data_IF_544669368146
#
_entry.id   IF_544669368146
#
_cell.length_a   1.000
_cell.length_b   1.000
_cell.length_c   1.000
_cell.angle_alpha   90.00
_cell.angle_beta   90.00
_cell.angle_gamma   90.00
#
_symmetry.space_group_name_H-M   'P 1'
#
loop_
_entity.id
_entity.type
_entity.pdbx_description
1 polymer ?
#
# COMPACT_ATOMS: atom_id res chain seq x y z
N UNK A 1 -8.11 7.83 18.01
CA UNK A 1 -8.87 6.84 17.78
C UNK A 1 -10.16 6.93 17.10
N UNK A 2 -10.93 8.17 17.59
CA UNK A 2 -12.08 8.87 17.59
C UNK A 2 -12.02 9.28 15.97
N UNK A 3 -10.41 9.56 14.94
CA UNK A 3 -11.04 9.71 13.65
C UNK A 3 -11.53 8.35 12.99
N UNK A 4 -10.91 7.12 13.76
CA UNK A 4 -11.02 6.00 13.10
C UNK A 4 -12.86 5.65 13.81
N UNK A 5 -13.27 5.90 14.68
CA UNK A 5 -14.89 5.55 14.44
C UNK A 5 -15.59 6.42 13.98
N UNK A 6 -15.15 7.52 13.65
CA UNK A 6 -15.91 8.62 12.95
C UNK A 6 -15.95 8.38 11.67
N UNK A 7 -15.28 7.61 11.07
CA UNK A 7 -15.26 7.08 9.70
C UNK A 7 -15.78 6.13 9.90
N UNK A 8 -15.56 5.10 10.51
CA UNK A 8 -16.62 3.84 10.48
C UNK A 8 -17.60 3.90 10.25
N UNK A 9 -18.51 5.06 10.99
CA UNK A 9 -19.94 5.58 11.26
C UNK A 9 -19.89 6.39 10.13
N UNK A 10 -19.27 6.97 9.26
CA UNK A 10 -19.33 8.12 7.80
C UNK A 10 -19.98 7.01 6.87
N UNK A 11 -18.91 5.73 7.23
CA UNK A 11 -18.66 4.62 6.10
C UNK A 11 -20.28 4.40 5.95
N UNK A 12 -20.80 3.66 7.14
CA UNK A 12 -22.24 3.18 7.06
C UNK A 12 -23.26 4.33 6.45
N UNK A 13 -23.45 5.39 7.01
CA UNK A 13 -24.40 6.66 6.69
C UNK A 13 -24.03 6.44 4.72
N UNK A 14 -22.94 6.29 4.55
CA UNK A 14 -22.70 6.32 3.03
C UNK A 14 -23.41 5.73 2.18
N UNK A 15 -23.06 4.53 2.54
CA UNK A 15 -23.91 3.25 2.10
C UNK A 15 -25.60 3.11 2.34
N UNK A 16 -26.13 3.59 3.46
CA UNK A 16 -27.67 4.13 3.80
C UNK A 16 -27.97 5.03 2.50
N UNK A 17 -27.47 6.05 2.33
CA UNK A 17 -27.34 6.91 0.76
C UNK A 17 -27.27 6.48 -0.56
N UNK A 18 -26.93 5.38 -0.73
CA UNK A 18 -26.17 4.65 -1.75
C UNK A 18 -25.37 5.48 -2.57
N UNK A 19 -24.47 6.05 -1.99
CA UNK A 19 -23.13 7.01 -2.04
C UNK A 19 -21.93 6.24 -2.37
N UNK A 20 -20.93 6.57 -2.81
CA UNK A 20 -19.37 6.61 -2.71
C UNK A 20 -19.24 6.78 -1.75
N UNK A 21 -18.24 6.29 -0.62
CA UNK A 21 -17.15 7.18 -0.02
C UNK A 21 -16.01 7.05 0.09
N UNK A 22 -15.61 8.72 0.00
CA UNK A 22 -14.25 8.87 0.34
C UNK A 22 -13.97 9.12 1.92
N UNK A 23 -12.77 8.62 2.55
CA UNK A 23 -12.16 8.34 3.56
C UNK A 23 -10.99 8.11 3.78
N UNK A 24 -10.23 8.11 4.88
CA UNK A 24 -9.16 7.15 5.22
C UNK A 24 -7.93 7.71 4.14
N UNK A 25 -7.05 6.95 4.25
CA UNK A 25 -5.64 6.82 3.44
C UNK A 25 -4.50 6.45 4.78
N UNK A 26 -3.22 6.49 4.10
CA UNK A 26 -2.22 6.21 5.05
C UNK A 26 -1.73 7.78 5.87
N UNK A 27 -2.80 8.33 6.87
CA UNK A 27 -2.40 9.65 7.70
C UNK A 27 -1.90 9.67 8.71
N UNK A 28 -0.66 10.66 8.93
CA UNK A 28 0.27 10.96 9.88
C UNK A 28 0.63 11.95 10.22
N UNK A 29 0.82 12.60 11.61
CA UNK A 29 1.02 13.84 11.48
C UNK A 29 2.82 14.14 11.80
N UNK A 30 3.65 12.60 11.89
CA UNK A 30 5.09 12.51 11.81
C UNK A 30 5.73 13.75 11.04
N UNK A 31 6.74 14.02 11.26
CA UNK A 31 7.61 14.44 10.51
C UNK A 31 8.76 13.56 9.51
N UNK A 32 8.73 12.56 9.78
CA UNK A 32 9.54 11.12 9.77
C UNK A 32 9.14 10.54 9.19
N UNK A 33 9.62 9.54 8.43
CA UNK A 33 8.70 8.00 8.32
C UNK A 33 9.63 6.98 9.45
N UNK A 34 9.06 7.37 10.42
CA UNK A 34 8.93 6.57 11.32
C UNK A 34 8.02 5.70 11.84
N UNK A 35 8.46 5.05 13.07
CA UNK A 35 7.39 4.32 14.07
C UNK A 35 5.69 5.18 14.30
N UNK A 36 6.20 6.68 14.39
CA UNK A 36 4.95 7.11 14.67
C UNK A 36 4.36 7.32 13.23
N UNK A 37 5.04 7.34 12.04
CA UNK A 37 4.31 7.64 10.31
C UNK A 37 3.32 6.06 10.66
N UNK A 38 4.20 5.08 10.76
CA UNK A 38 3.44 3.56 10.48
C UNK A 38 2.42 3.60 11.41
N UNK A 39 2.23 4.16 12.95
CA UNK A 39 1.12 4.07 13.71
C UNK A 39 -0.30 4.36 13.24
N UNK A 40 0.04 5.63 12.86
CA UNK A 40 -0.92 6.54 12.88
C UNK A 40 -1.68 6.04 10.94
N UNK A 41 -0.63 5.74 10.61
CA UNK A 41 -1.39 5.64 9.13
C UNK A 41 -1.89 3.91 9.21
N UNK A 42 -1.33 3.12 9.93
CA UNK A 42 -2.19 2.12 9.64
C UNK A 42 -3.46 2.03 10.72
N UNK A 43 -3.44 2.75 11.95
CA UNK A 43 -4.82 3.36 12.45
C UNK A 43 -5.77 3.54 12.13
N UNK A 44 -4.90 4.37 10.57
CA UNK A 44 -6.80 5.48 9.64
C UNK A 44 -6.66 4.35 8.65
N UNK A 45 -5.76 3.42 7.45
CA UNK A 45 -5.71 3.05 6.87
C UNK A 45 -6.76 1.42 7.00
N UNK A 46 -6.21 0.37 8.21
CA UNK A 46 -7.12 -0.45 8.47
C UNK A 46 -8.46 -0.30 8.57
N UNK A 47 -9.17 0.76 9.23
CA UNK A 47 -10.45 1.23 9.31
C UNK A 47 -10.77 1.39 8.19
N UNK A 48 -10.26 2.04 7.35
CA UNK A 48 -11.19 2.50 6.10
C UNK A 48 -10.92 1.20 5.57
N UNK A 49 -10.64 0.02 5.08
CA UNK A 49 -10.26 -1.32 4.48
C UNK A 49 -12.16 -1.19 5.14
N UNK A 50 -11.72 -2.71 6.31
CA UNK A 50 -13.11 -2.78 7.18
C UNK A 50 -14.23 -1.70 7.19
N UNK A 51 -14.29 -0.94 6.78
CA UNK A 51 -14.98 0.15 6.66
C UNK A 51 -15.74 0.20 5.36
N UNK A 52 -15.15 -0.11 4.35
CA UNK A 52 -15.42 -0.26 2.90
C UNK A 52 -15.54 1.01 2.20
N UNK A 53 -14.46 2.36 2.29
CA UNK A 53 -14.23 3.17 2.03
C UNK A 53 -14.06 2.93 0.53
N UNK A 54 -14.48 3.85 -0.77
CA UNK A 54 -14.63 3.24 -2.28
C UNK A 54 -13.07 3.93 -2.87
N UNK A 55 -13.09 4.82 -2.05
CA UNK A 55 -11.80 5.98 -2.34
C UNK A 55 -10.88 7.03 -1.93
N UNK A 56 -9.34 6.38 -1.63
CA UNK A 56 -8.62 6.98 -0.30
C UNK A 56 -7.86 7.39 -1.00
N UNK A 57 -8.51 9.15 -1.09
CA UNK A 57 -7.32 9.44 -1.91
C UNK A 57 -6.18 9.88 -1.52
N UNK A 58 -5.41 9.64 -0.22
CA UNK A 58 -4.25 9.92 0.46
C UNK A 58 -3.57 8.77 0.99
N UNK A 59 -3.86 7.50 -0.23
CA UNK A 59 -3.37 6.38 0.48
C UNK A 59 -1.94 6.36 0.32
N UNK A 60 -0.92 6.85 -0.08
CA UNK A 60 0.46 6.53 -0.06
C UNK A 60 1.35 8.16 -0.06
N UNK A 61 1.92 8.30 0.94
CA UNK A 61 3.18 9.49 0.91
C UNK A 61 2.75 10.85 1.74
N UNK A 62 1.91 10.57 2.08
CA UNK A 62 1.63 11.68 2.86
C UNK A 62 2.32 11.83 4.40
N UNK A 63 2.91 12.92 4.79
CA UNK A 63 3.67 13.09 5.98
C UNK A 63 3.42 14.26 6.21
N UNK A 64 3.24 14.63 7.56
CA UNK A 64 3.85 16.33 8.74
C UNK A 64 1.97 16.58 7.94
N UNK A 65 1.01 15.64 8.69
CA UNK A 65 -0.31 16.62 8.38
C UNK A 65 -0.65 16.91 7.36
N UNK A 66 0.00 16.48 6.03
CA UNK A 66 -0.07 17.13 5.00
C UNK A 66 0.69 18.04 4.29
N UNK A 67 1.57 18.16 4.90
CA UNK A 67 3.01 19.52 4.38
C UNK A 67 3.33 18.73 3.24
N UNK A 68 3.73 17.16 3.81
CA UNK A 68 4.41 16.98 3.09
C UNK A 68 4.01 15.35 2.34
N UNK A 69 4.80 15.73 1.23
CA UNK A 69 4.43 14.07 -0.10
C UNK A 69 6.13 13.74 0.25
N UNK A 70 6.22 12.39 0.81
CA UNK A 70 7.86 11.65 0.84
C UNK A 70 7.66 10.59 -0.19
N UNK A 71 8.93 10.26 -0.55
CA UNK A 71 9.08 9.29 -1.83
C UNK A 71 9.34 7.67 -0.59
N UNK A 72 10.25 7.87 0.78
CA UNK A 72 10.39 7.04 1.12
C UNK A 72 8.91 6.60 1.59
N UNK A 73 8.21 7.45 2.31
CA UNK A 73 6.57 7.08 2.86
C UNK A 73 5.77 6.53 1.93
N UNK A 74 6.05 7.38 0.78
CA UNK A 74 5.27 7.07 -0.70
C UNK A 74 5.30 5.00 -0.70
N UNK A 75 6.29 4.35 -0.75
CA UNK A 75 6.83 3.50 -1.01
C UNK A 75 6.58 2.16 -0.14
N UNK A 76 6.69 2.41 1.70
CA UNK A 76 6.26 2.09 2.50
C UNK A 76 4.69 2.31 2.77
N UNK A 77 3.82 2.76 2.03
CA UNK A 77 2.36 3.03 1.97
C UNK A 77 1.92 2.07 1.10
N UNK A 78 2.60 1.85 -0.19
CA UNK A 78 2.29 1.05 -1.40
C UNK A 78 2.46 0.04 -0.80
N UNK A 79 3.63 -0.64 0.01
CA UNK A 79 3.85 -1.67 0.19
C UNK A 79 1.98 -2.38 1.32
N UNK A 80 2.14 -1.61 2.69
CA UNK A 80 0.91 -1.97 3.09
C UNK A 80 -0.33 -2.04 2.26
N UNK A 81 -0.86 -0.84 1.34
CA UNK A 81 -1.74 -0.89 0.65
C UNK A 81 -1.68 -2.23 -0.48
N UNK A 82 -0.95 -3.22 -1.12
CA UNK A 82 -0.53 -4.49 -1.53
C UNK A 82 -0.91 -5.46 -0.51
N UNK A 83 -0.32 -5.25 0.76
CA UNK A 83 -1.07 -6.07 2.09
C UNK A 83 -2.62 -6.10 2.20
N UNK A 84 -3.00 -5.35 2.42
CA UNK A 84 -4.24 -4.56 2.74
C UNK A 84 -5.43 -5.29 1.38
N UNK A 85 -4.76 -5.25 0.17
CA UNK A 85 -5.40 -5.98 -0.85
C UNK A 85 -5.38 -7.46 -0.75
N UNK A 86 -4.68 -7.70 -0.20
CA UNK A 86 -4.69 -9.27 0.14
C UNK A 86 -5.18 -9.92 1.25
N UNK A 87 -4.83 -9.09 2.20
CA UNK A 87 -6.55 -8.92 3.28
C UNK A 87 -7.86 -8.90 3.11
N UNK A 88 -8.10 -8.24 2.05
CA UNK A 88 -9.49 -7.84 0.93
C UNK A 88 -10.01 -9.03 0.95
N UNK A 89 -8.85 -9.69 -0.03
CA UNK A 89 -9.80 -10.24 -0.62
C UNK A 89 -10.10 -12.55 0.56
N UNK A 90 -9.96 -11.84 1.78
CA UNK A 90 -10.93 -12.82 2.99
C UNK A 90 -9.99 -14.15 2.81
N UNK A 91 -10.68 -15.35 3.35
CA UNK A 91 -10.06 -16.51 3.90
C UNK A 91 -10.37 -17.16 2.73
N UNK A 92 -10.14 -18.30 1.77
CA UNK A 92 -9.97 -19.20 0.74
C UNK A 92 -10.68 -20.19 1.80
N UNK A 93 -12.25 -20.21 1.40
CA UNK A 93 -12.50 -21.93 1.96
C UNK A 93 -12.68 -22.95 0.96
N UNK A 94 -12.06 -22.77 -0.40
CA UNK A 94 -11.84 -24.33 -1.12
C UNK A 94 -11.40 -25.41 -0.77
N UNK A 95 -11.11 -25.88 -1.34
CA UNK A 95 -10.63 -27.43 -0.97
C UNK A 95 -9.08 -27.62 -0.61
N UNK A 96 -9.04 -27.15 -1.64
CA UNK A 96 -7.31 -26.75 -1.30
C UNK A 96 -7.47 -25.54 -0.17
N UNK A 97 -7.82 -24.64 0.23
CA UNK A 97 -7.75 -23.54 1.14
C UNK A 97 -8.04 -24.88 2.72
N UNK A 98 -8.83 -25.40 2.36
CA UNK A 98 -8.69 -26.14 3.57
C UNK A 98 -7.82 -27.15 3.69
N UNK A 99 -6.99 -27.28 2.67
CA UNK A 99 -5.68 -28.62 3.06
C UNK A 99 -5.57 -29.84 3.73
N UNK A 100 -6.74 -30.58 3.99
CA UNK A 100 -7.09 -31.69 4.58
C UNK A 100 -6.26 -32.89 4.16
N UNK A 101 -6.01 -32.45 2.93
CA UNK A 101 -4.99 -33.84 2.15
C UNK A 101 -3.41 -33.41 3.20
N UNK A 102 -3.08 -32.32 3.49
CA UNK A 102 -1.81 -32.24 3.68
C UNK A 102 -1.58 -32.51 5.56
N UNK A 103 -2.68 -32.44 5.92
CA UNK A 103 -3.09 -32.43 7.28
C UNK A 103 -2.56 -33.89 7.90
N UNK A 104 -3.65 -34.52 6.83
CA UNK A 104 -3.49 -36.07 7.16
C UNK A 104 -1.79 -36.72 6.56
N UNK A 105 -1.51 -35.83 5.53
CA UNK A 105 0.08 -36.30 5.19
C UNK A 105 0.76 -36.00 6.45
N UNK A 106 0.86 -35.03 6.69
CA UNK A 106 1.92 -34.50 7.62
C UNK A 106 1.70 -35.22 8.84
N UNK A 107 0.66 -35.60 9.73
CA UNK A 107 0.39 -35.60 10.74
C UNK A 107 0.67 -34.70 12.02
N UNK A 108 0.61 -35.74 13.35
CA UNK A 108 1.10 -35.43 14.50
C UNK A 108 2.48 -35.13 14.48
N UNK A 109 3.11 -34.05 14.66
CA UNK A 109 4.26 -34.08 15.24
C UNK A 109 5.22 -33.58 13.83
N UNK A 110 4.79 -33.47 12.99
CA UNK A 110 5.24 -32.94 11.60
C UNK A 110 5.11 -31.65 11.43
N UNK A 111 5.90 -31.23 9.77
CA UNK A 111 6.18 -29.96 9.69
C UNK A 111 5.40 -30.03 8.46
N UNK A 112 4.46 -28.60 7.52
CA UNK A 112 4.63 -28.47 6.49
C UNK A 112 5.29 -27.72 5.65
N UNK A 113 6.90 -27.89 5.95
CA UNK A 113 7.82 -27.49 4.74
C UNK A 113 8.01 -27.73 3.37
N UNK A 114 8.07 -28.92 3.87
CA UNK A 114 7.83 -30.16 2.26
C UNK A 114 6.87 -30.76 2.15
N UNK A 115 5.82 -30.23 2.50
CA UNK A 115 4.63 -31.06 1.87
C UNK A 115 4.26 -30.85 0.78
N UNK A 116 3.66 -31.49 -0.06
CA UNK A 116 3.06 -31.54 -1.18
C UNK A 116 2.24 -30.16 -1.56
N UNK A 117 1.22 -29.78 -0.67
CA UNK A 117 0.28 -29.25 -0.98
C UNK A 117 1.09 -27.20 -0.33
N UNK A 118 2.53 -27.38 0.47
CA UNK A 118 3.15 -26.49 0.56
C UNK A 118 3.74 -25.47 -0.65
N UNK A 119 4.58 -26.82 -1.34
CA UNK A 119 5.09 -26.74 -2.59
C UNK A 119 4.17 -26.43 -4.08
N UNK A 120 3.03 -26.41 -4.28
CA UNK A 120 1.95 -26.00 -4.71
C UNK A 120 1.69 -25.13 -4.77
N UNK A 121 1.64 -24.21 -3.24
CA UNK A 121 1.45 -22.58 -3.24
C UNK A 121 2.00 -21.59 -2.66
N UNK A 122 3.10 -21.75 -2.20
CA UNK A 122 4.21 -21.41 -1.15
C UNK A 122 4.31 -20.05 -1.83
N UNK A 123 4.33 -19.96 -3.44
CA UNK A 123 4.70 -18.31 -4.34
C UNK A 123 3.63 -17.52 -4.49
N UNK A 124 2.31 -18.11 -3.79
CA UNK A 124 0.99 -17.17 -3.77
C UNK A 124 -0.02 -17.14 -2.65
N UNK A 125 0.58 -18.09 -1.83
CA UNK A 125 0.38 -18.59 -0.48
C UNK A 125 0.26 -16.85 0.36
N UNK A 126 1.15 -16.27 0.80
CA UNK A 126 1.75 -15.17 1.06
C UNK A 126 1.84 -14.03 0.40
N UNK A 127 1.27 -12.88 0.97
CA UNK A 127 2.46 -11.98 0.74
C UNK A 127 3.41 -11.40 1.17
N UNK A 128 4.25 -10.96 0.28
CA UNK A 128 5.82 -10.92 0.53
C UNK A 128 6.02 -9.10 0.28
N UNK A 129 6.64 -8.49 1.79
CA UNK A 129 6.54 -7.33 1.80
C UNK A 129 8.15 -6.85 0.67
N UNK A 130 8.00 -5.38 0.12
CA UNK A 130 9.27 -5.15 -0.49
C UNK A 130 9.92 -4.16 0.20
N UNK A 131 9.86 -3.68 1.82
CA UNK A 131 9.83 -2.42 2.32
C UNK A 131 10.56 -3.63 3.37
N UNK A 132 9.98 -4.38 4.22
CA UNK A 132 10.10 -5.23 5.36
C UNK A 132 11.54 -6.07 5.20
N UNK A 133 12.37 -6.27 6.41
CA UNK A 133 12.78 -7.05 6.47
C UNK A 133 12.78 -8.38 7.66
N UNK A 134 12.44 -9.44 7.19
CA UNK A 134 12.12 -10.59 8.18
C UNK A 134 13.37 -11.86 8.07
N UNK A 135 14.91 -11.54 7.91
CA UNK A 135 15.93 -11.69 7.79
C UNK A 135 16.30 -12.67 9.77
N UNK A 136 17.29 -12.90 9.72
CA UNK A 136 18.17 -13.21 11.16
C UNK A 136 18.67 -11.40 11.66
N UNK A 137 18.75 -11.17 12.96
CA UNK A 137 19.82 -10.27 13.09
C UNK A 137 20.87 -10.04 12.75
N UNK A 138 21.51 -11.26 12.56
CA UNK A 138 23.46 -11.95 12.22
C UNK A 138 22.97 -10.62 10.67
N UNK A 139 21.97 -11.47 9.80
CA UNK A 139 21.91 -11.03 8.52
C UNK A 139 21.87 -9.71 8.58
N UNK A 140 21.20 -9.35 8.82
CA UNK A 140 20.05 -7.54 9.13
C UNK A 140 21.29 -6.79 9.49
N UNK A 141 22.67 -7.05 10.60
CA UNK A 141 23.36 -6.51 10.95
C UNK A 141 24.57 -6.39 9.73
N UNK A 142 24.60 -7.90 9.47
CA UNK A 142 25.65 -7.85 7.85
C UNK A 142 25.58 -7.06 6.88
N UNK A 143 24.14 -7.33 6.73
CA UNK A 143 23.64 -6.26 5.52
C UNK A 143 23.66 -4.24 5.94
N UNK A 144 23.99 -4.37 6.89
CA UNK A 144 24.28 -2.37 7.36
C UNK A 144 22.93 -2.14 7.88
N UNK A 145 22.58 -2.75 9.03
CA UNK A 145 20.94 -2.60 10.05
C UNK A 145 20.49 -1.68 9.37
N UNK A 146 19.52 -1.91 7.97
CA UNK A 146 19.17 -0.91 7.63
C UNK A 146 17.51 -0.95 8.07
N UNK A 147 16.93 0.51 8.38
CA UNK A 147 15.62 0.60 8.30
C UNK A 147 14.68 0.78 7.44
N UNK A 148 13.69 0.62 7.61
CA UNK A 148 12.84 0.11 6.61
C UNK A 148 12.63 1.57 5.07
N UNK A 149 13.04 2.32 6.19
CA UNK A 149 12.99 3.70 5.54
C UNK A 149 13.97 3.96 4.22
N UNK A 150 15.14 3.27 4.87
CA UNK A 150 16.30 3.18 3.89
C UNK A 150 16.45 2.23 2.92
N UNK A 151 15.45 1.08 2.84
CA UNK A 151 15.08 -0.14 2.10
C UNK A 151 13.67 0.85 1.13
N UNK A 152 13.04 2.17 1.45
CA UNK A 152 12.18 2.13 0.52
C UNK A 152 12.55 3.37 -0.25
N UNK A 153 13.73 3.83 0.59
CA UNK A 153 14.31 5.17 0.12
C UNK A 153 15.22 4.50 -1.39
N UNK A 154 16.15 3.28 -1.35
CA UNK A 154 16.69 2.17 -2.20
C UNK A 154 15.86 1.65 -3.48
N UNK A 155 14.37 1.17 -3.03
CA UNK A 155 13.54 0.90 -4.35
C UNK A 155 12.97 2.40 -4.75
N UNK A 156 12.50 3.29 -4.40
CA UNK A 156 12.21 4.25 -4.71
C UNK A 156 13.29 4.91 -6.19
N UNK A 157 14.53 4.61 -5.77
CA UNK A 157 15.85 5.08 -6.82
C UNK A 157 15.81 4.21 -8.11
N UNK A 158 15.19 2.52 -7.73
CA UNK A 158 15.31 1.83 -8.80
C UNK A 158 14.30 1.71 -9.19
N UNK A 159 12.76 2.12 -8.40
CA UNK A 159 11.95 2.27 -9.42
C UNK A 159 11.73 3.66 -10.66
N UNK A 160 12.25 4.39 -10.21
CA UNK A 160 12.32 5.63 -11.48
C UNK A 160 12.93 5.58 -11.85
N UNK A 161 14.69 4.80 -11.80
CA UNK A 161 15.20 4.24 -12.94
C UNK A 161 14.97 3.45 -14.14
N UNK A 162 13.89 2.14 -13.62
CA UNK A 162 13.40 1.15 -14.31
C UNK A 162 11.89 1.91 -15.20
N UNK A 163 11.62 2.90 -14.58
CA UNK A 163 9.84 4.05 -15.17
C UNK A 163 9.99 3.79 -17.10
N UNK A 164 9.30 3.11 -17.70
CA UNK A 164 8.75 3.43 -18.84
C UNK A 164 7.39 3.88 -19.09
N UNK A 165 6.94 5.28 -19.39
CA UNK A 165 6.16 5.72 -19.58
C UNK A 165 5.33 5.11 -20.43
N UNK A 166 3.75 5.16 -20.11
CA UNK A 166 3.11 4.11 -21.18
C UNK A 166 2.53 4.78 -22.39
N UNK A 167 2.76 4.21 -23.37
CA UNK A 167 2.19 4.82 -24.79
C UNK A 167 1.27 6.13 -25.16
N UNK A 168 1.32 7.00 -25.17
CA UNK A 168 0.41 7.88 -25.83
C UNK A 168 -0.06 8.15 -27.38
N UNK A 169 -1.06 8.68 -27.22
CA UNK A 169 -1.48 8.98 -28.54
C UNK A 169 -0.57 10.40 -28.99
N UNK A 170 0.11 10.49 -30.36
CA UNK A 170 0.54 11.53 -30.70
C UNK A 170 -0.34 12.78 -30.79
N UNK A 171 -1.53 12.65 -31.66
CA UNK A 171 -2.59 13.54 -31.53
C UNK A 171 -3.59 14.14 -30.65
N UNK A 172 -3.32 13.44 -29.67
CA UNK A 172 -3.62 13.45 -28.20
C UNK A 172 -3.24 14.28 -27.32
N UNK A 173 -1.51 13.96 -27.21
CA UNK A 173 -0.91 14.99 -26.50
C UNK A 173 -0.36 16.05 -27.59
N UNK A 174 -0.08 16.48 -28.88
CA UNK A 174 -0.27 18.16 -29.38
C UNK A 174 -1.30 18.24 -29.01
N UNK A 175 -2.79 17.78 -28.95
CA UNK A 175 -4.14 18.60 -28.65
C UNK A 175 -4.06 19.13 -27.02
N UNK A 176 -3.44 18.29 -26.33
CA UNK A 176 -3.04 18.60 -24.68
C UNK A 176 -2.21 19.80 -24.66
N UNK A 177 -0.65 19.74 -25.57
CA UNK A 177 -0.14 20.88 -25.18
C UNK A 177 -0.46 21.86 -25.64
N UNK A 178 -1.37 22.30 -27.02
CA UNK A 178 -1.42 23.14 -27.70
C UNK A 178 -2.71 24.20 -26.71
N UNK A 179 -3.30 23.08 -25.86
CA UNK A 179 -4.70 23.81 -24.86
C UNK A 179 -3.90 24.33 -24.14
N UNK A 180 -2.76 23.56 -23.40
CA UNK A 180 -2.14 24.15 -22.10
C UNK A 180 -1.29 25.68 -22.77
N UNK A 181 -0.40 25.30 -24.02
CA UNK A 181 -0.03 26.93 -24.26
C UNK A 181 -0.76 27.91 -24.64
N UNK A 182 -2.33 27.65 -24.98
CA UNK A 182 -2.91 28.57 -25.07
C UNK A 182 -3.20 29.09 -23.81
N UNK A 183 -3.51 28.41 -23.25
CA UNK A 183 -4.01 28.74 -21.43
C UNK A 183 -3.21 29.93 -20.81
N UNK A 184 -1.84 29.29 -20.90
CA UNK A 184 -0.66 30.05 -20.24
C UNK A 184 -0.59 31.05 -21.15
N UNK A 185 -0.39 31.33 -22.33
CA UNK A 185 -0.57 32.63 -22.76
C UNK A 185 -1.89 33.60 -22.55
N UNK A 186 -2.92 33.06 -22.23
CA UNK A 186 -3.89 33.39 -22.00
C UNK A 186 -4.28 34.74 -20.43
N UNK A 187 -2.84 34.08 -19.62
CA UNK A 187 -2.66 34.44 -18.48
C UNK A 187 -1.64 34.73 -17.75
N UNK A 188 -1.09 36.13 -16.88
CA UNK A 188 -0.24 35.99 -16.61
C UNK A 188 0.28 35.27 -15.31
N UNK A 189 1.38 34.62 -15.01
CA UNK A 189 1.57 34.00 -13.35
C UNK A 189 0.72 34.72 -12.34
N UNK A 190 -0.02 34.23 -11.78
CA UNK A 190 -0.09 34.79 -10.22
C UNK A 190 0.71 35.21 -9.53
N UNK A 191 1.77 34.90 -9.32
CA UNK A 191 2.96 34.72 -8.83
C UNK A 191 4.43 35.14 -9.51
N UNK A 192 5.03 36.25 -9.25
CA UNK A 192 5.93 36.61 -10.07
C UNK A 192 7.50 36.45 -8.90
#
# INVERSE_FOLDING_TARGET
PEPASLLLGAAQFARRYNLPFRSGGSLTGSKLPDAQAAYDSAQTLYPAIIGGVNFMLHAAGWLEGGLVSSFEKFMMDVDQLAMMQKFANGIDLSENGQAMDAIAEVGPGGHYLGCAHTQANFETAFYRTTVGDNNSYEQWEAEGAKRTDENANALVSKTLAEYEAPPLDPGIDEALQAYIAQKKDSMPDAFT
#
